data_IF_638858738285
#
_entry.id   IF_638858738285
#
_cell.length_a   1.000
_cell.length_b   1.000
_cell.length_c   1.000
_cell.angle_alpha   90.00
_cell.angle_beta   90.00
_cell.angle_gamma   90.00
#
_symmetry.space_group_name_H-M   'P 1'
#
loop_
_entity.id
_entity.type
_entity.pdbx_description
1 polymer ?
#
# COMPACT_ATOMS: atom_id res chain seq x y z
N UNK A 1 14.29 24.56 2.69
CA UNK A 1 13.81 22.95 1.56
C UNK A 1 12.89 23.61 0.91
N UNK A 2 12.88 22.78 -0.31
CA UNK A 2 11.94 22.94 -1.19
C UNK A 2 11.10 22.09 -0.99
N UNK A 3 9.64 22.66 -0.86
CA UNK A 3 8.71 21.89 -0.70
C UNK A 3 7.99 20.78 -1.20
N UNK A 4 8.30 19.63 -0.68
CA UNK A 4 8.15 18.25 -1.10
C UNK A 4 6.76 17.38 -1.27
N UNK A 5 5.77 17.34 -1.67
CA UNK A 5 4.91 16.63 -1.89
C UNK A 5 4.89 15.14 -2.61
N UNK A 6 4.19 14.15 -1.91
CA UNK A 6 3.78 12.88 -2.36
C UNK A 6 2.31 12.55 -2.92
N UNK A 7 1.95 11.75 -3.93
CA UNK A 7 0.55 11.40 -4.06
C UNK A 7 0.96 10.14 -4.52
N UNK A 8 -0.13 9.37 -3.39
CA UNK A 8 -0.21 7.34 -3.21
C UNK A 8 -1.52 7.70 -4.31
N UNK A 9 -1.08 7.06 -5.90
CA UNK A 9 -2.56 6.36 -6.59
C UNK A 9 -2.70 4.98 -6.01
N UNK A 10 -4.28 4.91 -5.77
CA UNK A 10 -4.77 3.78 -4.55
C UNK A 10 -5.84 3.20 -5.70
N UNK A 11 -5.77 2.07 -5.57
CA UNK A 11 -7.00 1.31 -6.45
C UNK A 11 -8.50 1.53 -5.51
N UNK A 12 -8.67 1.23 -4.62
CA UNK A 12 -9.76 1.66 -3.33
C UNK A 12 -9.39 2.42 -1.94
N UNK A 13 -10.46 1.98 -1.54
CA UNK A 13 -10.73 2.77 -0.38
C UNK A 13 -9.61 2.10 1.34
N UNK A 14 -9.58 0.51 0.43
CA UNK A 14 -8.78 -0.20 1.80
C UNK A 14 -7.43 -0.05 1.59
N UNK A 15 -7.00 0.33 0.69
CA UNK A 15 -5.31 1.04 0.16
C UNK A 15 -5.24 2.28 0.88
N UNK A 16 -6.67 3.41 0.63
CA UNK A 16 -6.40 4.78 1.14
C UNK A 16 -6.41 4.53 2.58
N UNK A 17 -7.04 3.76 3.25
CA UNK A 17 -7.62 3.66 4.90
C UNK A 17 -5.87 3.13 5.49
N UNK A 18 -5.56 2.59 4.54
CA UNK A 18 -4.08 2.14 4.77
C UNK A 18 -2.90 2.95 5.27
N UNK A 19 -2.55 3.74 3.92
CA UNK A 19 -2.20 5.04 3.81
C UNK A 19 -2.50 6.00 4.61
N UNK A 20 -3.59 6.37 5.10
CA UNK A 20 -3.86 7.74 6.09
C UNK A 20 -3.46 7.25 7.24
N UNK A 21 -3.34 5.41 7.81
CA UNK A 21 -3.09 5.50 8.27
C UNK A 21 -1.24 5.73 9.07
N UNK A 22 -0.49 5.31 7.88
CA UNK A 22 0.82 5.37 8.08
C UNK A 22 1.00 6.87 7.55
N UNK A 23 0.16 8.04 7.11
CA UNK A 23 0.57 9.51 6.42
C UNK A 23 1.88 9.91 7.19
N UNK A 24 1.14 9.95 8.67
CA UNK A 24 2.27 11.12 9.90
C UNK A 24 3.83 10.25 9.37
N UNK A 25 4.08 9.23 9.02
CA UNK A 25 5.53 8.31 8.52
C UNK A 25 5.95 8.47 7.41
N UNK A 26 5.16 9.64 6.13
CA UNK A 26 5.46 9.47 5.76
C UNK A 26 5.37 11.39 5.70
N UNK A 27 4.90 12.07 6.41
CA UNK A 27 4.90 13.57 6.16
C UNK A 27 6.26 13.57 7.19
N UNK A 28 7.04 12.58 7.90
CA UNK A 28 8.93 12.94 8.20
C UNK A 28 9.31 13.69 7.28
N UNK A 29 9.26 13.19 5.90
CA UNK A 29 9.66 13.60 4.30
C UNK A 29 9.62 14.39 3.40
N UNK A 30 7.74 14.85 3.44
CA UNK A 30 7.14 14.83 2.62
C UNK A 30 6.27 16.33 3.43
N UNK A 31 6.14 17.25 2.82
CA UNK A 31 5.59 18.19 3.65
C UNK A 31 4.25 18.05 3.30
N UNK A 32 3.68 17.64 2.51
CA UNK A 32 2.29 17.09 1.99
C UNK A 32 2.35 15.60 1.19
N UNK A 33 1.02 14.90 1.88
CA UNK A 33 1.08 13.47 1.59
C UNK A 33 -0.45 13.08 1.34
N UNK A 34 -0.76 13.07 -0.19
CA UNK A 34 -2.22 12.58 -0.75
C UNK A 34 -2.56 11.46 -1.64
N UNK A 35 -3.89 10.71 -0.99
CA UNK A 35 -4.00 9.81 -1.90
C UNK A 35 -4.75 9.89 -2.66
N UNK A 36 -5.12 9.08 -3.91
CA UNK A 36 -5.52 9.41 -4.89
C UNK A 36 -6.48 8.28 -5.73
N UNK A 37 -7.54 8.07 -5.20
CA UNK A 37 -8.11 6.93 -6.03
C UNK A 37 -8.75 6.70 -7.45
N UNK A 38 -7.77 5.91 -8.10
CA UNK A 38 -8.01 6.07 -9.75
C UNK A 38 -8.47 5.20 -10.29
N UNK A 39 -8.59 3.79 -9.62
CA UNK A 39 -9.59 2.54 -10.45
C UNK A 39 -10.78 2.61 -11.29
N UNK A 40 -11.29 3.27 -10.77
CA UNK A 40 -12.64 3.73 -11.33
C UNK A 40 -12.70 5.16 -12.36
N UNK A 41 -11.43 5.59 -12.46
CA UNK A 41 -11.59 7.42 -12.99
C UNK A 41 -11.21 6.45 -14.52
N UNK A 42 -11.55 7.23 -15.85
CA UNK A 42 -11.34 6.70 -16.96
C UNK A 42 -9.80 6.97 -17.20
N UNK A 43 -8.74 6.65 -18.28
CA UNK A 43 -7.41 6.91 -18.74
C UNK A 43 -7.22 8.53 -19.14
N UNK A 44 -7.55 8.85 -19.67
CA UNK A 44 -7.90 10.34 -19.94
C UNK A 44 -7.63 11.26 -18.41
N UNK A 45 -8.09 10.90 -17.49
CA UNK A 45 -8.34 11.64 -16.52
C UNK A 45 -7.47 11.40 -15.45
N UNK A 46 -6.89 9.86 -15.57
CA UNK A 46 -5.31 9.44 -14.87
C UNK A 46 -4.29 10.10 -15.33
N UNK A 47 -4.43 10.28 -16.97
CA UNK A 47 -2.84 10.63 -18.03
C UNK A 47 -2.99 12.30 -16.87
N UNK A 48 -4.23 13.20 -17.10
CA UNK A 48 -4.34 14.44 -17.01
C UNK A 48 -3.56 14.46 -15.34
N UNK A 49 -4.20 13.76 -14.35
CA UNK A 49 -3.34 13.82 -13.08
C UNK A 49 -2.18 13.34 -12.97
N UNK A 50 -2.01 12.69 -13.34
CA UNK A 50 -0.43 12.31 -13.83
C UNK A 50 0.60 13.30 -14.03
N UNK A 51 0.00 14.21 -15.52
CA UNK A 51 0.60 15.18 -15.93
C UNK A 51 0.67 16.81 -14.92
N UNK A 52 -0.36 16.45 -14.24
CA UNK A 52 -0.26 17.79 -13.55
C UNK A 52 0.74 17.86 -12.44
N UNK A 53 0.65 16.35 -11.82
CA UNK A 53 1.99 16.12 -10.32
C UNK A 53 2.98 16.38 -11.00
N UNK A 54 3.37 15.76 -12.44
CA UNK A 54 4.86 16.18 -13.37
C UNK A 54 4.80 17.77 -13.34
N UNK A 55 4.17 18.63 -13.61
CA UNK A 55 3.82 19.52 -13.26
C UNK A 55 4.27 20.51 -12.09
N UNK A 56 4.08 19.88 -10.72
CA UNK A 56 4.08 20.56 -9.95
C UNK A 56 5.42 20.37 -9.21
N UNK A 57 6.72 19.02 -10.02
CA UNK A 57 7.49 18.56 -9.57
C UNK A 57 7.14 17.89 -8.60
N UNK A 58 6.15 16.82 -8.30
CA UNK A 58 5.93 16.30 -7.21
C UNK A 58 6.34 14.55 -7.34
N UNK A 59 6.25 13.75 -6.25
CA UNK A 59 6.86 13.15 -6.32
C UNK A 59 5.33 12.10 -6.55
N UNK A 60 5.13 11.02 -6.62
CA UNK A 60 4.27 9.63 -7.02
C UNK A 60 4.38 8.19 -7.18
N UNK A 61 3.98 7.61 -6.23
CA UNK A 61 3.83 5.82 -6.27
C UNK A 61 2.40 5.62 -6.84
N UNK A 62 2.12 4.93 -8.23
CA UNK A 62 0.88 3.79 -8.28
C UNK A 62 1.17 2.22 -7.34
N UNK A 63 0.06 2.32 -6.76
CA UNK A 63 -0.24 1.15 -5.95
C UNK A 63 -1.07 -0.20 -6.92
N UNK A 64 -0.15 -1.11 -7.17
CA UNK A 64 -0.96 -1.88 -7.83
C UNK A 64 -0.96 -3.74 -6.83
N UNK A 65 -1.95 -4.52 -6.66
CA UNK A 65 -1.78 -6.10 -6.22
C UNK A 65 -1.17 -6.93 -7.18
N UNK A 66 -0.54 -7.81 -7.11
CA UNK A 66 0.34 -8.91 -7.91
C UNK A 66 -0.93 -9.38 -8.63
N UNK A 67 -1.81 -10.06 -7.23
CA UNK A 67 -3.25 -10.38 -8.09
C UNK A 67 -2.79 -12.01 -8.04
N UNK A 68 -3.22 -12.20 -9.49
CA UNK A 68 -2.31 -13.76 -10.42
C UNK A 68 -1.81 -13.24 -11.16
N UNK A 69 -0.80 -12.55 -11.41
CA UNK A 69 0.15 -12.00 -12.38
C UNK A 69 1.64 -13.37 -11.23
N UNK A 70 2.41 -13.72 -12.65
CA UNK A 70 3.12 -14.92 -12.37
C UNK A 70 4.60 -14.38 -11.03
N UNK A 71 4.49 -12.80 -11.84
CA UNK A 71 6.16 -11.95 -11.08
C UNK A 71 5.57 -10.53 -10.84
N UNK A 72 6.54 -9.94 -10.60
CA UNK A 72 6.50 -8.61 -10.24
C UNK A 72 6.47 -7.36 -11.82
N UNK A 73 8.14 -8.42 -12.82
CA UNK A 73 8.05 -7.63 -14.02
C UNK A 73 6.90 -8.37 -14.71
N UNK A 74 5.86 -9.73 -14.66
CA UNK A 74 4.87 -9.68 -15.70
C UNK A 74 3.87 -8.37 -15.21
N UNK A 75 3.61 -8.39 -14.33
CA UNK A 75 2.46 -7.11 -13.72
C UNK A 75 3.04 -6.02 -14.28
N UNK A 76 3.99 -5.53 -14.30
CA UNK A 76 4.78 -4.29 -14.40
C UNK A 76 4.40 -4.20 -16.20
N UNK A 77 4.65 -5.47 -16.86
CA UNK A 77 4.44 -5.14 -18.46
C UNK A 77 3.01 -5.05 -18.62
N UNK A 78 1.92 -5.83 -17.71
CA UNK A 78 0.79 -5.99 -18.10
C UNK A 78 0.11 -4.18 -17.85
N UNK A 79 0.65 -3.75 -17.19
CA UNK A 79 0.09 -2.31 -16.49
C UNK A 79 0.88 -1.71 -17.96
N UNK A 80 2.09 -1.32 -18.39
CA UNK A 80 2.51 -0.48 -19.63
C UNK A 80 1.63 -0.81 -20.90
N UNK A 81 1.34 -1.79 -20.96
CA UNK A 81 0.41 -2.70 -22.05
C UNK A 81 -0.93 -1.62 -22.10
N UNK A 82 -1.81 -1.62 -20.60
CA UNK A 82 -2.72 -0.85 -20.31
C UNK A 82 -2.91 0.43 -20.40
N UNK A 83 -1.28 1.02 -19.95
CA UNK A 83 -1.30 2.44 -19.80
C UNK A 83 -0.21 3.18 -20.06
N UNK A 84 0.51 2.31 -21.47
CA UNK A 84 1.60 2.76 -22.26
C UNK A 84 2.04 3.43 -21.30
N UNK A 85 3.15 4.76 -21.82
CA UNK A 85 4.09 5.43 -20.91
C UNK A 85 3.54 6.43 -20.30
N UNK A 86 2.02 6.67 -19.96
CA UNK A 86 1.66 7.34 -19.03
C UNK A 86 1.70 7.25 -17.60
N UNK A 87 2.37 5.63 -16.83
CA UNK A 87 2.67 5.66 -15.36
C UNK A 87 4.08 4.84 -16.25
N UNK A 88 4.86 5.85 -15.45
CA UNK A 88 6.47 5.56 -14.94
C UNK A 88 6.45 3.71 -14.32
N UNK A 89 7.12 3.36 -14.83
CA UNK A 89 7.41 1.46 -14.61
C UNK A 89 7.97 1.88 -12.67
N UNK A 90 9.42 2.82 -12.83
CA UNK A 90 9.57 3.37 -11.30
C UNK A 90 9.08 3.78 -10.16
N UNK A 91 7.77 4.13 -10.84
CA UNK A 91 6.76 4.95 -9.44
C UNK A 91 5.43 3.85 -9.18
N UNK A 92 5.80 2.79 -9.85
CA UNK A 92 5.17 1.51 -10.07
C UNK A 92 5.56 0.62 -8.36
N UNK A 93 4.48 0.37 -7.51
CA UNK A 93 4.69 -0.21 -6.34
C UNK A 93 3.92 -1.49 -6.18
N UNK A 94 4.39 -2.54 -6.81
CA UNK A 94 3.46 -4.16 -6.90
C UNK A 94 3.53 -4.08 -5.20
N UNK A 95 2.30 -4.60 -4.69
CA UNK A 95 2.21 -5.74 -3.57
C UNK A 95 1.75 -6.41 -3.86
N UNK A 96 2.92 -7.23 -3.31
CA UNK A 96 2.74 -8.80 -2.87
C UNK A 96 1.81 -9.61 -2.39
N UNK A 97 1.17 -10.59 -3.23
CA UNK A 97 -0.32 -10.61 -3.15
C UNK A 97 -1.24 -9.92 -3.04
N UNK A 98 -1.43 -9.27 -2.07
CA UNK A 98 -2.69 -8.14 -1.64
C UNK A 98 -2.18 -7.33 -0.67
N UNK A 99 -3.25 -6.00 -0.50
CA UNK A 99 -2.71 -5.39 0.61
C UNK A 99 -2.92 -5.42 1.91
N UNK A 100 -4.01 -6.26 1.78
CA UNK A 100 -4.17 -7.37 3.21
C UNK A 100 -2.83 -7.95 3.87
N UNK A 101 -2.11 -8.23 3.27
CA UNK A 101 -0.67 -8.49 3.66
C UNK A 101 0.33 -7.41 4.46
N UNK A 102 -0.28 -6.20 3.63
CA UNK A 102 0.66 -5.33 4.49
C UNK A 102 -0.26 -4.92 5.90
N UNK A 103 -1.48 -4.95 5.95
CA UNK A 103 -2.29 -5.34 7.21
C UNK A 103 -1.67 -5.87 8.47
N UNK A 104 -1.42 -7.52 8.01
CA UNK A 104 -0.94 -8.06 8.88
C UNK A 104 0.52 -7.77 9.51
N UNK A 105 1.08 -7.30 8.17
CA UNK A 105 2.48 -6.92 8.01
C UNK A 105 3.35 -6.17 9.84
N UNK A 106 2.07 -5.00 10.11
CA UNK A 106 2.46 -4.17 11.15
C UNK A 106 2.05 -4.62 12.72
N UNK A 107 1.68 -5.93 12.60
CA UNK A 107 1.21 -6.88 13.54
C UNK A 107 2.74 -7.62 14.67
N UNK A 108 3.13 -7.43 15.60
CA UNK A 108 3.97 -8.61 16.32
C UNK A 108 3.19 -9.29 17.13
N UNK A 109 3.40 -10.27 17.54
CA UNK A 109 3.03 -11.77 18.19
C UNK A 109 2.09 -11.09 19.63
N UNK A 110 2.58 -9.85 20.20
CA UNK A 110 1.40 -9.90 21.57
C UNK A 110 -0.02 -8.62 20.69
N UNK A 111 0.46 -8.22 19.62
CA UNK A 111 -0.88 -7.41 19.23
C UNK A 111 -1.54 -8.96 18.73
N UNK A 112 -1.20 -9.51 17.91
CA UNK A 112 -1.99 -10.87 17.43
C UNK A 112 -2.78 -10.96 18.61
N UNK A 113 -2.19 -11.52 19.44
CA UNK A 113 -2.83 -11.85 20.79
C UNK A 113 -3.90 -11.05 21.55
N UNK A 114 -4.06 -9.85 21.26
CA UNK A 114 -5.04 -8.74 21.84
C UNK A 114 -5.66 -8.95 20.55
N UNK A 115 -5.48 -9.38 19.36
CA UNK A 115 -6.75 -9.14 18.63
C UNK A 115 -7.46 -10.83 18.16
N UNK A 116 -6.80 -11.75 19.13
CA UNK A 116 -7.33 -12.84 19.19
C UNK A 116 -7.07 -13.48 17.63
N UNK A 117 -5.56 -13.16 16.62
CA UNK A 117 -5.51 -13.74 15.29
C UNK A 117 -4.22 -14.56 15.62
N UNK A 118 -3.98 -16.05 15.01
CA UNK A 118 -2.79 -16.26 15.16
C UNK A 118 -1.62 -15.56 14.30
N UNK A 119 -0.26 -15.59 15.02
CA UNK A 119 0.80 -14.57 14.39
C UNK A 119 1.05 -15.50 13.60
N UNK A 120 1.67 -14.61 12.28
CA UNK A 120 2.07 -14.70 10.91
C UNK A 120 3.37 -13.98 11.05
N UNK A 121 4.55 -14.87 10.87
CA UNK A 121 5.81 -14.57 10.47
C UNK A 121 6.28 -13.81 9.25
N UNK A 122 5.81 -14.26 8.47
CA UNK A 122 6.32 -13.54 6.87
C UNK A 122 4.61 -13.66 6.37
N UNK A 123 4.33 -12.44 6.03
CA UNK A 123 2.87 -12.04 5.35
C UNK A 123 2.81 -12.04 3.47
N UNK A 124 4.13 -12.35 2.98
CA UNK A 124 4.11 -11.71 1.60
C UNK A 124 3.14 -12.70 0.91
N UNK A 125 2.24 -13.73 1.43
CA UNK A 125 1.95 -14.61 0.16
C UNK A 125 0.26 -14.60 0.99
N UNK A 126 0.28 -13.58 1.72
CA UNK A 126 -1.29 -13.68 2.45
C UNK A 126 -2.71 -13.10 1.72
N UNK A 127 -3.48 -14.19 1.35
CA UNK A 127 -4.00 -13.55 0.13
C UNK A 127 -5.44 -13.15 1.06
N UNK A 128 -6.19 -12.08 0.17
CA UNK A 128 -7.41 -11.65 1.06
C UNK A 128 -8.46 -13.04 1.45
N UNK A 129 -8.40 -14.10 0.80
CA UNK A 129 -9.17 -14.59 1.27
C UNK A 129 -8.60 -15.44 2.65
N UNK A 130 -7.28 -15.34 2.52
CA UNK A 130 -6.58 -15.98 4.23
C UNK A 130 -6.50 -14.99 5.20
N UNK A 131 -6.82 -13.73 4.78
CA UNK A 131 -7.34 -12.44 5.68
C UNK A 131 -8.55 -12.36 6.02
N UNK A 132 -9.05 -12.43 5.49
CA UNK A 132 -11.15 -12.73 5.78
C UNK A 132 -11.08 -13.77 6.50
N UNK A 133 -10.53 -15.33 6.34
CA UNK A 133 -10.58 -15.78 7.56
C UNK A 133 -9.90 -15.99 8.81
N UNK A 134 -9.03 -14.52 8.76
CA UNK A 134 -8.64 -14.05 10.66
C UNK A 134 -9.46 -13.54 10.76
N UNK A 135 -10.27 -13.05 10.72
CA UNK A 135 -11.52 -11.93 10.97
C UNK A 135 -12.10 -12.89 12.13
N UNK A 136 -11.96 -12.40 13.45
CA UNK A 136 -12.42 -13.52 14.51
C UNK A 136 -14.18 -12.67 14.76
N UNK A 137 -15.07 -13.36 14.86
CA UNK A 137 -16.23 -13.37 15.29
C UNK A 137 -16.59 -12.16 16.31
N UNK A 138 -15.65 -11.34 16.76
CA UNK A 138 -16.23 -10.41 17.82
C UNK A 138 -16.11 -9.19 17.40
N UNK A 139 -15.50 -8.69 15.74
CA UNK A 139 -15.44 -7.44 15.20
C UNK A 139 -16.92 -7.21 14.20
N UNK A 140 -17.42 -6.50 13.53
CA UNK A 140 -18.65 -6.06 13.45
C UNK A 140 -18.72 -6.39 11.82
N UNK A 141 -17.13 -6.54 11.58
CA UNK A 141 -17.06 -6.08 10.14
C UNK A 141 -15.78 -6.62 9.80
N UNK A 142 -15.28 -6.76 8.34
CA UNK A 142 -14.20 -6.35 7.98
C UNK A 142 -13.29 -4.97 7.63
N UNK A 143 -14.27 -4.53 7.84
CA UNK A 143 -13.97 -2.76 8.14
C UNK A 143 -13.10 -2.35 9.42
N UNK A 144 -13.95 -2.75 10.80
CA UNK A 144 -13.71 -2.40 11.83
C UNK A 144 -12.23 -3.52 12.49
N UNK A 145 -12.19 -4.63 11.65
CA UNK A 145 -10.76 -5.11 12.34
C UNK A 145 -10.08 -4.61 11.38
N UNK A 146 -10.15 -3.99 10.48
CA UNK A 146 -8.65 -3.67 9.55
C UNK A 146 -8.61 -1.74 10.32
N UNK A 147 -9.37 -1.54 11.13
CA UNK A 147 -8.90 -0.20 11.76
C UNK A 147 -8.61 -0.82 13.45
N UNK A 148 -9.22 -1.57 13.91
CA UNK A 148 -8.25 -2.15 14.83
C UNK A 148 -7.20 -2.82 14.75
N UNK A 149 -6.62 -3.52 13.13
CA UNK A 149 -4.71 -3.14 13.10
C UNK A 149 -4.53 -2.21 13.05
N UNK A 150 -4.98 -1.31 12.07
CA UNK A 150 -4.40 0.06 12.05
C UNK A 150 -3.83 0.71 13.28
N UNK A 151 -4.44 0.74 14.20
CA UNK A 151 -4.45 1.55 15.80
C UNK A 151 -3.47 1.08 16.22
N UNK A 152 -2.86 -0.19 16.21
CA UNK A 152 -1.72 -1.08 16.29
C UNK A 152 -0.63 -1.16 15.44
N UNK A 153 -0.61 -0.61 14.40
CA UNK A 153 0.40 -0.68 13.13
C UNK A 153 1.68 -1.08 13.57
N UNK A 154 2.72 -1.27 13.17
CA UNK A 154 4.07 -0.76 13.53
C UNK A 154 5.26 -0.84 12.15
N UNK A 155 5.30 0.03 11.42
CA UNK A 155 6.45 0.21 10.45
C UNK A 155 7.46 -0.88 10.44
N UNK A 156 8.02 -0.15 11.29
CA UNK A 156 9.33 -1.10 11.50
C UNK A 156 9.10 -2.69 11.83
N UNK A 157 7.85 -3.35 12.25
CA UNK A 157 7.71 -4.45 11.96
C UNK A 157 7.07 -5.07 10.50
N UNK A 158 5.93 -4.38 10.29
CA UNK A 158 5.78 -4.09 8.59
C UNK A 158 7.19 -4.64 7.67
N UNK A 159 8.22 -3.89 8.04
CA UNK A 159 9.17 -3.99 7.05
C UNK A 159 10.04 -5.15 6.98
N UNK A 160 9.53 -5.71 8.09
CA UNK A 160 10.45 -7.07 8.40
C UNK A 160 9.55 -8.47 7.98
N UNK A 161 8.45 -8.30 8.08
CA UNK A 161 7.27 -9.31 8.04
C UNK A 161 6.89 -9.64 6.73
N UNK A 162 6.72 -7.95 5.46
CA UNK A 162 6.75 -8.30 4.14
C UNK A 162 7.79 -7.29 3.33
N UNK A 163 8.07 -8.19 2.39
CA UNK A 163 9.21 -7.55 1.23
C UNK A 163 8.52 -6.41 0.29
N UNK A 164 7.15 -6.38 0.17
CA UNK A 164 6.82 -5.68 -0.89
C UNK A 164 6.32 -4.44 0.21
N UNK A 165 5.74 -4.23 0.84
CA UNK A 165 5.96 -2.97 1.96
C UNK A 165 7.30 -2.64 2.47
N UNK A 166 8.57 -3.28 2.17
CA UNK A 166 10.05 -3.01 2.78
C UNK A 166 10.72 -2.30 1.86
N UNK A 167 10.58 -2.78 0.74
CA UNK A 167 10.76 -2.03 -0.65
C UNK A 167 10.07 -0.34 -1.13
N UNK A 168 8.56 -0.57 -0.64
CA UNK A 168 7.81 0.66 -0.44
C UNK A 168 8.62 2.00 0.11
N UNK A 169 8.95 1.45 1.80
CA UNK A 169 9.66 2.01 2.52
C UNK A 169 10.92 2.52 1.76
N UNK A 170 11.87 1.46 1.47
CA UNK A 170 13.15 2.26 1.24
C UNK A 170 12.83 3.04 -0.34
N UNK A 171 12.27 2.98 -1.29
CA UNK A 171 11.57 3.75 -2.32
C UNK A 171 11.63 5.04 -1.77
N UNK A 172 10.79 5.45 -1.14
CA UNK A 172 10.58 6.56 0.29
C UNK A 172 12.04 7.04 1.04
N UNK A 173 12.70 6.55 0.54
CA UNK A 173 13.82 6.60 1.27
C UNK A 173 14.55 6.13 2.43
N UNK A 174 13.37 5.55 3.17
CA UNK A 174 13.61 5.06 4.64
C UNK A 174 14.20 4.18 5.23
N UNK A 175 15.34 4.51 5.46
CA UNK A 175 17.08 4.03 6.27
C UNK A 175 16.70 3.48 7.46
N UNK A 176 16.30 2.51 8.11
CA UNK A 176 16.17 2.31 9.82
C UNK A 176 15.15 1.40 10.03
#
# INVERSE_FOLDING_TARGET
>A
MPYKRLWVLVEGNDEERFFDAIKHTLENKYDFVQMWQYAQQPPKRIKNFLNSIRAMNSDYFVLKDINRSPCVTAKKNSIKTKYGTIIDANSLIIVVKAIESWYLAGLDTNTCKKLRIKAVGKTDDITKEQFDRLIPKKFDSRIDFMVEILKRFSVKTARRKNKSFSYFMTKLGELG
#
